data_IF_776807515135
#
_entry.id   IF_776807515135
#
_cell.length_a   1.000
_cell.length_b   1.000
_cell.length_c   1.000
_cell.angle_alpha   90.00
_cell.angle_beta   90.00
_cell.angle_gamma   90.00
#
_symmetry.space_group_name_H-M   'P 1'
#
loop_
_entity.id
_entity.type
_entity.pdbx_description
1 polymer ?
#
# COMPACT_ATOMS: atom_id res chain seq x y z
N UNK A 1 -5.78 22.82 -9.28
CA UNK A 1 -6.57 21.99 -9.89
C UNK A 1 -6.47 20.81 -9.31
N UNK A 2 -7.19 19.48 -9.56
CA UNK A 2 -7.84 18.79 -9.17
C UNK A 2 -6.64 17.61 -9.08
N UNK A 3 -5.57 16.94 -8.44
CA UNK A 3 -4.55 15.92 -8.48
C UNK A 3 -5.73 14.82 -8.49
N UNK A 4 -6.25 14.25 -9.93
CA UNK A 4 -6.75 13.14 -10.29
C UNK A 4 -6.25 11.67 -9.88
N UNK A 5 -6.44 11.21 -8.49
CA UNK A 5 -5.10 10.29 -8.02
C UNK A 5 -5.34 9.01 -9.30
N UNK A 6 -4.56 9.10 -10.00
CA UNK A 6 -4.40 8.02 -11.56
C UNK A 6 -3.93 6.71 -10.56
N UNK A 7 -5.17 5.81 -10.92
CA UNK A 7 -4.93 4.40 -9.85
C UNK A 7 -4.13 3.71 -10.83
N UNK A 8 -2.66 3.30 -9.78
CA UNK A 8 -1.74 2.72 -10.73
C UNK A 8 -2.40 1.34 -11.46
N UNK A 9 -1.44 0.98 -12.71
CA UNK A 9 -2.07 0.02 -13.86
C UNK A 9 -2.01 -1.43 -12.78
N UNK A 10 -1.31 -1.76 -12.68
CA UNK A 10 -1.09 -2.85 -11.71
C UNK A 10 -2.65 -3.47 -10.45
N UNK A 11 -3.15 -2.15 -9.98
CA UNK A 11 -4.12 -1.98 -8.98
C UNK A 11 -5.03 -2.56 -10.30
N UNK A 12 -5.78 -1.69 -11.09
CA UNK A 12 -6.63 -2.27 -12.26
C UNK A 12 -6.61 -3.45 -12.48
N UNK A 13 -5.65 -3.96 -13.11
CA UNK A 13 -5.06 -5.56 -13.55
C UNK A 13 -5.63 -6.27 -12.59
N UNK A 14 -5.06 -6.42 -11.52
CA UNK A 14 -4.54 -7.87 -10.26
C UNK A 14 -5.40 -7.60 -9.00
N UNK A 15 -5.70 -6.40 -8.86
CA UNK A 15 -6.48 -5.94 -7.95
C UNK A 15 -7.94 -6.64 -7.61
N UNK A 16 -8.52 -6.85 -6.86
CA UNK A 16 -9.90 -7.24 -6.78
C UNK A 16 -11.04 -5.60 -6.40
N UNK A 17 -11.83 -5.47 -7.65
CA UNK A 17 -12.71 -4.20 -7.49
C UNK A 17 -13.61 -4.06 -6.51
N UNK A 18 -13.67 -5.01 -5.94
CA UNK A 18 -15.01 -5.32 -5.19
C UNK A 18 -14.71 -4.11 -4.03
N UNK A 19 -15.72 -3.68 -3.09
CA UNK A 19 -15.89 -3.00 -1.90
C UNK A 19 -14.33 -3.69 -0.88
N UNK A 20 -14.33 -5.61 -0.83
CA UNK A 20 -13.58 -6.01 -0.34
C UNK A 20 -12.40 -6.02 -0.57
N UNK A 21 -11.71 -6.08 -2.07
CA UNK A 21 -10.48 -6.27 -2.60
C UNK A 21 -9.44 -5.12 -2.21
N UNK A 22 -9.53 -4.16 -1.56
CA UNK A 22 -8.92 -2.91 -1.55
C UNK A 22 -8.52 -3.12 0.26
N UNK A 23 -7.52 -2.43 0.54
CA UNK A 23 -6.66 -2.25 2.04
C UNK A 23 -7.58 -2.39 3.00
N UNK A 24 -8.98 -1.64 2.96
CA UNK A 24 -9.93 -1.03 4.10
C UNK A 24 -9.48 0.08 4.64
N UNK A 25 -10.57 1.27 5.44
CA UNK A 25 -9.73 1.95 6.04
C UNK A 25 -8.73 1.66 7.00
N UNK A 26 -8.86 0.49 8.03
CA UNK A 26 -7.84 -0.03 9.02
C UNK A 26 -6.76 -0.42 8.08
N UNK A 27 -6.67 -0.89 7.11
CA UNK A 27 -5.15 -0.54 6.19
C UNK A 27 -4.59 0.87 5.99
N UNK A 28 -4.75 1.66 6.04
CA UNK A 28 -4.15 2.91 6.13
C UNK A 28 -4.20 3.25 7.57
N UNK A 29 -5.28 2.73 8.38
CA UNK A 29 -4.63 3.50 9.97
C UNK A 29 -3.90 2.49 10.38
N UNK A 30 -3.67 0.74 9.72
CA UNK A 30 -2.19 0.65 10.24
C UNK A 30 -1.32 0.69 9.39
N UNK A 31 -1.16 1.11 8.58
CA UNK A 31 0.32 2.33 8.06
C UNK A 31 0.67 2.93 8.75
N UNK A 32 -0.19 4.05 9.20
CA UNK A 32 0.04 5.42 9.73
C UNK A 32 0.39 5.14 11.25
N UNK A 33 -0.07 4.13 11.80
CA UNK A 33 0.82 4.10 13.13
C UNK A 33 1.65 2.96 13.45
N UNK A 34 2.25 2.12 12.43
CA UNK A 34 3.43 1.22 12.09
C UNK A 34 4.90 2.25 11.70
N UNK A 35 4.56 3.57 11.18
CA UNK A 35 5.14 4.24 10.64
C UNK A 35 5.72 5.44 11.50
N UNK A 36 4.52 5.70 12.20
CA UNK A 36 5.09 6.60 13.55
C UNK A 36 5.66 5.66 14.54
N UNK A 37 5.55 4.40 14.74
CA UNK A 37 6.12 3.62 15.53
C UNK A 37 7.63 3.69 14.97
N UNK A 38 7.62 3.42 13.49
CA UNK A 38 9.07 3.07 12.87
C UNK A 38 10.14 4.25 12.94
N UNK A 39 9.32 5.31 12.70
CA UNK A 39 10.08 6.92 12.99
C UNK A 39 10.85 6.92 14.26
N UNK A 40 9.75 6.26 15.76
CA UNK A 40 10.09 6.93 16.96
C UNK A 40 11.11 5.60 17.23
N UNK A 41 10.99 4.57 17.02
CA UNK A 41 11.90 3.19 17.45
C UNK A 41 13.69 4.40 16.85
N UNK A 42 13.72 5.00 15.40
CA UNK A 42 14.62 5.37 15.18
C UNK A 42 15.22 6.93 15.39
N UNK A 43 14.19 7.40 16.89
CA UNK A 43 14.71 8.29 17.31
C UNK A 43 14.07 9.92 16.79
N UNK A 44 13.15 9.58 15.59
CA UNK A 44 12.44 10.61 14.69
C UNK A 44 11.41 10.97 15.66
N UNK A 45 10.59 12.30 15.86
CA UNK A 45 9.28 12.34 15.96
C UNK A 45 8.50 12.77 14.48
N UNK A 46 9.07 12.99 13.38
CA UNK A 46 8.14 13.15 12.51
C UNK A 46 8.51 11.67 11.31
N UNK A 47 7.50 11.52 10.69
CA UNK A 47 6.87 10.46 9.38
C UNK A 47 7.88 11.09 8.58
N UNK A 48 8.70 10.02 7.88
CA UNK A 48 9.01 10.24 6.30
C UNK A 48 8.42 9.44 5.48
N UNK A 49 8.71 9.37 4.34
CA UNK A 49 8.03 8.41 3.40
C UNK A 49 8.82 6.79 3.12
N UNK A 50 10.10 7.15 3.73
CA UNK A 50 10.32 5.86 4.15
C UNK A 50 10.12 5.19 4.97
N UNK A 51 9.77 5.98 6.22
CA UNK A 51 8.65 4.97 7.38
C UNK A 51 7.77 4.37 6.68
N UNK A 52 6.47 4.83 5.49
CA UNK A 52 5.70 4.25 5.31
C UNK A 52 5.96 3.08 4.00
N UNK A 53 6.99 3.20 3.34
CA UNK A 53 7.46 2.25 2.53
C UNK A 53 7.90 0.77 3.46
N UNK A 54 8.33 1.40 4.51
CA UNK A 54 9.17 0.45 5.03
C UNK A 54 7.76 -0.83 5.99
N UNK A 55 7.13 -0.05 6.21
CA UNK A 55 5.74 -0.88 6.62
C UNK A 55 4.80 -0.88 6.11
N UNK A 56 4.82 -0.92 4.50
CA UNK A 56 3.53 -0.78 3.92
C UNK A 56 3.34 -2.53 3.74
N UNK A 57 3.82 -3.34 3.21
CA UNK A 57 4.08 -4.90 2.87
C UNK A 57 3.82 -5.45 4.72
N UNK A 58 4.06 -5.55 5.85
CA UNK A 58 3.59 -5.77 6.54
C UNK A 58 2.11 -5.77 7.13
N UNK A 59 1.71 -4.26 6.69
CA UNK A 59 0.43 -3.78 7.13
C UNK A 59 -0.39 -4.17 5.82
N UNK A 60 -0.20 -4.56 4.51
CA UNK A 60 -1.21 -4.34 3.58
C UNK A 60 -1.16 -5.80 2.73
N UNK A 61 -0.44 -6.66 3.16
CA UNK A 61 0.06 -8.10 2.45
C UNK A 61 -1.14 -8.68 2.58
N UNK A 62 -2.46 -8.77 3.37
CA UNK A 62 -3.03 -10.11 4.19
C UNK A 62 -4.41 -9.32 3.90
N UNK A 63 -4.58 -8.28 3.18
CA UNK A 63 -5.79 -6.93 3.23
C UNK A 63 -5.83 -6.54 2.00
N UNK A 64 -5.57 -7.00 1.27
CA UNK A 64 -5.51 -7.07 -0.61
C UNK A 64 -5.62 -8.21 -0.92
N UNK A 65 -7.15 -8.14 -1.83
CA UNK A 65 -7.04 -9.63 -2.48
C UNK A 65 -7.20 -9.13 -3.92
N UNK A 66 -6.47 -10.18 -4.38
CA UNK A 66 -6.32 -10.16 -5.48
C UNK A 66 -7.46 -11.20 -6.56
N UNK A 67 -7.40 -10.41 -7.89
CA UNK A 67 -8.83 -11.03 -8.78
C UNK A 67 -8.00 -11.99 -9.01
N UNK A 68 -9.03 -12.66 -10.45
CA UNK A 68 -8.44 -14.45 -10.74
C UNK A 68 -7.22 -13.96 -11.57
N UNK A 69 -7.15 -13.11 -12.48
CA UNK A 69 -5.76 -13.06 -13.24
C UNK A 69 -4.57 -12.56 -11.76
N UNK A 70 -4.62 -12.05 -11.17
CA UNK A 70 -4.08 -11.62 -9.84
C UNK A 70 -3.08 -12.78 -8.98
N UNK A 71 -4.35 -13.60 -9.06
CA UNK A 71 -3.85 -14.87 -8.42
C UNK A 71 -3.01 -15.66 -9.12
N UNK A 72 -2.83 -16.15 -10.44
CA UNK A 72 -2.42 -16.72 -11.20
C UNK A 72 -1.05 -16.20 -12.03
N UNK A 73 -1.12 -14.45 -12.29
CA UNK A 73 0.48 -13.80 -12.55
C UNK A 73 0.90 -13.48 -11.57
N UNK A 74 1.06 -13.11 -10.46
CA UNK A 74 1.73 -12.14 -8.99
C UNK A 74 1.41 -13.34 -7.88
N UNK A 75 1.96 -11.95 -6.75
CA UNK A 75 1.27 -11.76 -5.82
C UNK A 75 1.25 -10.41 -4.86
N UNK A 76 0.19 -11.04 -4.13
CA UNK A 76 0.20 -9.17 -3.36
C UNK A 76 1.34 -8.28 -2.53
N UNK A 77 2.24 -8.88 -2.56
CA UNK A 77 3.79 -8.52 -2.34
C UNK A 77 4.37 -8.12 -2.88
N UNK A 78 3.72 -8.34 -4.53
CA UNK A 78 4.82 -8.17 -5.64
C UNK A 78 3.63 -6.32 -6.19
N UNK A 79 2.91 -6.62 -6.22
CA UNK A 79 1.70 -5.45 -6.43
C UNK A 79 1.82 -4.15 -5.39
N UNK A 80 2.08 -4.96 -4.09
CA UNK A 80 2.19 -3.77 -3.41
C UNK A 80 3.75 -3.08 -3.53
N UNK A 81 4.87 -3.67 -4.14
CA UNK A 81 5.67 -3.37 -4.45
C UNK A 81 5.69 -2.55 -5.83
N UNK A 82 5.14 -2.88 -6.56
CA UNK A 82 4.78 -2.01 -8.13
C UNK A 82 3.72 -0.66 -7.43
N UNK A 83 2.99 -0.86 -6.67
CA UNK A 83 2.49 0.52 -6.10
C UNK A 83 3.28 1.55 -5.36
N UNK A 84 4.02 1.26 -4.85
CA UNK A 84 5.69 1.74 -3.84
C UNK A 84 6.04 2.35 -4.67
N UNK A 85 6.59 2.02 -6.30
CA UNK A 85 7.61 2.45 -7.24
C UNK A 85 6.89 3.33 -8.31
N UNK A 86 5.50 3.28 -8.24
CA UNK A 86 4.89 3.88 -9.09
C UNK A 86 4.39 5.08 -8.33
N UNK A 87 4.06 4.90 -7.31
CA UNK A 87 3.10 6.63 -6.46
C UNK A 87 4.23 7.45 -6.16
N UNK A 88 3.99 8.47 -6.43
CA UNK A 88 4.89 10.01 -6.04
C UNK A 88 5.19 10.06 -4.79
N UNK A 89 6.53 9.96 -3.84
CA UNK A 89 6.37 10.69 -2.63
C UNK A 89 6.51 12.08 -2.80
N UNK A 90 5.49 13.00 -2.14
CA UNK A 90 5.20 14.03 -2.37
C UNK A 90 6.31 15.51 -1.95
#
# INVERSE_FOLDING_TARGET
EQNEVEVPEVVKRYVDNSERGGASPRGYQTIILAAKAHALLEGRFNVSAEDIKSVALPSLRHRITLNFMGEEETTTDEVIKQILEEVPVP
#
